data_IF_198419939430
#
_entry.id   IF_198419939430
#
_cell.length_a   1.000
_cell.length_b   1.000
_cell.length_c   1.000
_cell.angle_alpha   90.00
_cell.angle_beta   90.00
_cell.angle_gamma   90.00
#
_symmetry.space_group_name_H-M   'P 1'
#
loop_
_entity.id
_entity.type
_entity.pdbx_description
1 polymer ?
#
# COMPACT_ATOMS: atom_id res chain seq x y z
N UNK A 1 1.97 -44.52 -83.68
CA UNK A 1 2.29 -42.89 -83.97
C UNK A 1 3.03 -42.02 -83.12
N UNK A 2 4.33 -42.33 -82.66
CA UNK A 2 4.83 -42.02 -81.52
C UNK A 2 5.30 -40.70 -81.84
N UNK A 3 4.76 -39.40 -81.69
CA UNK A 3 4.92 -38.03 -82.06
C UNK A 3 6.76 -38.00 -81.21
N UNK A 4 7.57 -37.79 -81.99
CA UNK A 4 8.59 -37.57 -81.54
C UNK A 4 8.81 -36.41 -81.27
N UNK A 5 9.06 -35.79 -79.65
CA UNK A 5 9.48 -34.60 -78.89
C UNK A 5 10.08 -34.11 -79.27
N UNK A 6 10.08 -33.22 -80.50
CA UNK A 6 10.88 -32.20 -80.77
C UNK A 6 11.21 -31.49 -80.17
N UNK A 7 12.35 -30.67 -79.96
CA UNK A 7 13.24 -29.63 -78.95
C UNK A 7 13.71 -28.15 -79.67
N UNK A 8 12.78 -27.21 -79.30
CA UNK A 8 13.32 -25.87 -80.20
C UNK A 8 13.76 -24.94 -78.97
N UNK A 9 14.81 -24.38 -79.60
CA UNK A 9 16.02 -23.37 -79.08
C UNK A 9 14.78 -22.19 -78.87
N UNK A 10 14.60 -21.53 -78.10
CA UNK A 10 13.54 -20.41 -78.04
C UNK A 10 14.50 -19.25 -78.39
N UNK A 11 15.61 -19.34 -79.05
CA UNK A 11 16.86 -18.23 -79.75
C UNK A 11 16.94 -17.83 -80.75
N UNK A 12 16.99 -18.78 -81.42
CA UNK A 12 17.18 -19.25 -83.20
C UNK A 12 16.58 -19.94 -83.66
N UNK A 13 15.04 -20.22 -82.88
CA UNK A 13 14.21 -21.77 -83.52
C UNK A 13 14.69 -22.98 -84.02
N UNK A 14 16.02 -23.25 -83.99
CA UNK A 14 16.91 -24.48 -84.28
C UNK A 14 16.49 -26.19 -83.47
N UNK A 15 15.78 -27.01 -84.03
CA UNK A 15 14.96 -28.30 -83.40
C UNK A 15 16.36 -29.14 -83.22
N UNK A 16 15.97 -29.97 -82.24
CA UNK A 16 16.67 -30.86 -81.50
C UNK A 16 16.07 -32.33 -81.07
N UNK A 17 16.60 -33.09 -81.23
CA UNK A 17 16.18 -34.48 -81.22
C UNK A 17 16.01 -35.23 -79.80
N UNK A 18 16.47 -34.50 -78.95
CA UNK A 18 17.02 -34.54 -77.58
C UNK A 18 16.97 -33.40 -76.77
N UNK A 19 16.25 -33.22 -75.47
CA UNK A 19 16.79 -31.89 -74.72
C UNK A 19 18.25 -31.54 -74.00
N UNK A 20 18.76 -32.87 -74.39
CA UNK A 20 20.51 -32.81 -74.11
C UNK A 20 21.09 -31.97 -75.11
N UNK A 21 21.04 -32.43 -76.33
CA UNK A 21 21.29 -31.57 -77.57
C UNK A 21 20.98 -30.57 -77.39
N UNK A 22 19.86 -29.44 -77.32
CA UNK A 22 19.48 -28.15 -77.04
C UNK A 22 19.89 -27.73 -75.88
N UNK A 23 20.08 -28.24 -74.92
CA UNK A 23 21.03 -27.41 -73.73
C UNK A 23 22.52 -27.47 -73.70
N UNK A 24 23.10 -28.45 -74.94
CA UNK A 24 24.56 -28.10 -75.36
C UNK A 24 24.43 -26.87 -76.36
N UNK A 25 23.74 -26.53 -76.90
CA UNK A 25 23.34 -25.88 -78.21
C UNK A 25 23.29 -24.15 -77.23
N UNK A 26 22.36 -24.14 -76.52
CA UNK A 26 22.14 -23.31 -75.41
C UNK A 26 23.47 -22.94 -74.85
N UNK A 27 23.69 -23.97 -74.62
CA UNK A 27 25.29 -23.36 -73.62
C UNK A 27 26.62 -22.89 -75.08
N UNK A 28 26.49 -23.40 -76.22
CA UNK A 28 27.86 -23.10 -76.54
C UNK A 28 27.10 -21.82 -77.71
N UNK A 29 26.28 -21.70 -78.56
CA UNK A 29 26.14 -21.25 -79.17
C UNK A 29 25.05 -19.81 -79.11
N UNK A 30 24.46 -19.60 -77.67
CA UNK A 30 23.77 -18.84 -77.21
C UNK A 30 24.44 -17.95 -75.75
N UNK A 31 25.80 -17.64 -75.28
CA UNK A 31 26.00 -17.77 -74.24
C UNK A 31 25.43 -16.06 -73.86
N UNK A 32 24.66 -15.47 -74.46
CA UNK A 32 24.12 -14.19 -74.06
C UNK A 32 23.28 -14.04 -73.12
N UNK A 33 22.50 -15.82 -73.59
CA UNK A 33 20.92 -15.24 -72.88
C UNK A 33 21.41 -16.15 -71.50
N UNK A 34 22.69 -17.18 -71.25
CA UNK A 34 23.24 -17.52 -70.15
C UNK A 34 23.63 -16.10 -69.19
N UNK A 35 24.07 -15.14 -69.91
CA UNK A 35 24.98 -14.60 -69.05
C UNK A 35 23.90 -13.54 -68.76
N UNK A 36 22.83 -13.17 -69.14
CA UNK A 36 21.53 -12.14 -69.17
C UNK A 36 21.17 -12.94 -67.34
N UNK A 37 20.23 -14.40 -67.88
CA UNK A 37 19.90 -14.66 -66.49
C UNK A 37 20.82 -15.11 -65.03
N UNK A 38 22.45 -14.95 -65.50
CA UNK A 38 23.43 -15.11 -64.38
C UNK A 38 23.14 -14.30 -64.01
N UNK A 39 23.10 -12.62 -64.38
CA UNK A 39 22.71 -10.92 -64.00
C UNK A 39 21.35 -11.03 -63.32
N UNK A 40 20.39 -11.54 -63.98
CA UNK A 40 19.07 -11.53 -63.13
C UNK A 40 19.26 -12.25 -61.94
N UNK A 41 20.04 -13.21 -61.65
CA UNK A 41 20.27 -13.73 -60.75
C UNK A 41 21.33 -13.16 -59.59
N UNK A 42 22.27 -12.78 -59.65
CA UNK A 42 22.59 -12.04 -59.29
C UNK A 42 22.25 -10.77 -58.64
N UNK A 43 21.42 -9.49 -59.08
CA UNK A 43 20.42 -8.73 -58.89
C UNK A 43 19.59 -9.38 -57.75
N UNK A 44 19.16 -10.38 -57.81
CA UNK A 44 17.98 -10.44 -56.68
C UNK A 44 18.95 -11.26 -55.65
N UNK A 45 20.55 -11.65 -56.07
CA UNK A 45 20.68 -11.82 -54.67
C UNK A 45 21.24 -10.72 -54.19
N UNK A 46 21.74 -9.47 -54.84
CA UNK A 46 21.96 -8.23 -54.00
C UNK A 46 20.85 -8.27 -53.15
N UNK A 47 19.77 -8.00 -53.56
CA UNK A 47 18.46 -7.35 -53.30
C UNK A 47 18.30 -8.02 -52.26
N UNK A 48 18.04 -9.73 -52.25
CA UNK A 48 17.87 -10.10 -51.02
C UNK A 48 18.85 -9.93 -49.76
N UNK A 49 20.43 -10.23 -50.31
CA UNK A 49 21.77 -9.81 -49.34
C UNK A 49 20.86 -8.32 -48.15
N UNK A 50 20.66 -7.12 -49.33
CA UNK A 50 20.19 -6.25 -48.38
C UNK A 50 19.04 -6.13 -47.53
N UNK A 51 17.80 -7.02 -48.14
CA UNK A 51 17.06 -7.17 -47.31
C UNK A 51 17.14 -8.10 -45.73
N UNK A 52 17.99 -9.18 -46.01
CA UNK A 52 18.69 -9.95 -45.26
C UNK A 52 19.65 -8.69 -43.58
N UNK A 53 20.08 -7.94 -44.21
CA UNK A 53 21.01 -6.96 -43.70
C UNK A 53 20.05 -6.19 -42.88
N UNK A 54 19.29 -5.54 -43.20
CA UNK A 54 17.83 -4.77 -42.85
C UNK A 54 17.22 -5.88 -41.86
N UNK A 55 17.10 -6.80 -42.02
CA UNK A 55 16.48 -7.53 -40.81
C UNK A 55 17.13 -8.02 -39.60
N UNK A 56 18.53 -8.37 -40.38
CA UNK A 56 19.43 -8.37 -38.79
C UNK A 56 19.63 -7.22 -37.45
N UNK A 57 19.56 -5.40 -38.75
CA UNK A 57 19.31 -4.45 -37.81
C UNK A 57 18.32 -4.49 -37.22
N UNK A 58 17.28 -4.94 -37.61
CA UNK A 58 15.62 -4.41 -36.86
C UNK A 58 15.80 -5.72 -35.85
N UNK A 59 16.39 -6.80 -35.98
CA UNK A 59 16.48 -8.21 -35.08
C UNK A 59 17.67 -7.35 -33.73
N UNK A 60 18.69 -6.82 -34.22
CA UNK A 60 19.38 -6.26 -33.08
C UNK A 60 18.31 -5.15 -32.06
N UNK A 61 17.90 -4.22 -32.97
CA UNK A 61 16.83 -3.06 -32.21
C UNK A 61 16.27 -3.62 -31.58
N UNK A 62 15.49 -4.69 -31.85
CA UNK A 62 14.28 -5.77 -31.74
C UNK A 62 14.79 -6.29 -30.16
N UNK A 63 15.68 -7.30 -29.85
CA UNK A 63 16.68 -7.81 -28.95
C UNK A 63 16.60 -6.34 -27.36
N UNK A 64 17.99 -5.55 -28.18
CA UNK A 64 17.81 -4.08 -27.14
C UNK A 64 16.53 -3.67 -26.63
N UNK A 65 15.67 -3.28 -27.39
CA UNK A 65 14.23 -3.32 -26.83
C UNK A 65 13.51 -3.85 -25.84
N UNK A 66 14.16 -5.74 -26.13
CA UNK A 66 13.63 -6.55 -24.84
C UNK A 66 14.08 -6.74 -23.66
N UNK A 67 15.66 -6.36 -23.78
CA UNK A 67 16.20 -6.26 -22.74
C UNK A 67 15.69 -5.25 -21.68
N UNK A 68 15.73 -3.97 -22.56
CA UNK A 68 15.23 -2.62 -21.17
C UNK A 68 13.61 -2.97 -20.87
N UNK A 69 12.90 -3.57 -21.66
CA UNK A 69 11.79 -4.27 -20.92
C UNK A 69 11.75 -5.00 -19.76
N UNK A 70 12.58 -6.17 -19.76
CA UNK A 70 13.14 -6.87 -18.74
C UNK A 70 13.40 -5.76 -17.43
N UNK A 71 13.96 -5.01 -17.68
CA UNK A 71 15.14 -4.70 -16.87
C UNK A 71 14.00 -3.46 -16.37
N UNK A 72 13.08 -2.58 -17.00
CA UNK A 72 11.95 -2.32 -16.66
C UNK A 72 11.49 -2.84 -15.91
N UNK A 73 10.32 -4.29 -16.31
CA UNK A 73 9.69 -5.17 -15.56
C UNK A 73 10.78 -5.37 -14.25
N UNK A 74 11.92 -5.54 -14.11
CA UNK A 74 12.12 -5.94 -12.57
C UNK A 74 12.09 -4.77 -11.87
N UNK A 75 12.42 -3.65 -12.13
CA UNK A 75 12.31 -2.70 -11.84
C UNK A 75 10.56 -2.29 -10.61
N UNK A 76 10.11 -2.40 -11.76
CA UNK A 76 8.55 -2.52 -11.15
C UNK A 76 7.70 -3.49 -10.62
N UNK A 77 8.35 -4.41 -10.74
CA UNK A 77 8.40 -5.82 -9.40
C UNK A 77 8.99 -5.57 -8.35
N UNK A 78 10.20 -4.99 -8.04
CA UNK A 78 11.16 -4.27 -7.11
C UNK A 78 10.10 -3.78 -6.40
N UNK A 79 9.93 -2.14 -7.09
CA UNK A 79 8.51 -0.97 -6.47
C UNK A 79 7.78 -1.76 -5.62
N UNK A 80 6.74 -2.76 -6.38
CA UNK A 80 5.29 -3.38 -6.28
C UNK A 80 5.80 -3.95 -4.51
N UNK A 81 6.96 -5.07 -4.40
CA UNK A 81 7.46 -5.01 -3.43
C UNK A 81 7.66 -4.58 -1.61
N UNK A 82 8.48 -3.24 -2.68
CA UNK A 82 8.42 -2.24 -1.28
C UNK A 82 7.62 -1.56 -0.85
N UNK A 83 6.28 -1.31 -1.72
CA UNK A 83 4.73 -1.00 -2.10
C UNK A 83 3.90 -1.90 -0.55
N UNK A 84 3.79 -3.31 -1.07
CA UNK A 84 3.33 -4.31 -0.13
C UNK A 84 3.97 -4.21 1.32
N UNK A 85 5.25 -4.42 1.64
CA UNK A 85 5.94 -4.44 2.65
C UNK A 85 5.52 -2.98 3.52
N UNK A 86 5.72 -1.93 2.88
CA UNK A 86 5.19 -0.65 3.65
C UNK A 86 3.80 -1.01 3.93
N UNK A 87 2.75 -1.22 2.94
CA UNK A 87 1.33 -1.64 3.19
C UNK A 87 1.09 -2.22 4.82
N UNK A 88 1.80 -3.38 4.66
CA UNK A 88 1.85 -4.22 5.73
C UNK A 88 2.27 -3.83 6.93
N UNK A 89 3.57 -3.02 7.08
CA UNK A 89 3.70 -1.84 8.19
C UNK A 89 2.93 -1.09 8.14
N UNK A 90 2.12 -0.28 7.51
CA UNK A 90 0.90 0.92 7.96
C UNK A 90 0.05 0.02 8.12
N UNK A 91 -0.22 -1.19 7.93
CA UNK A 91 -1.66 -1.88 8.52
C UNK A 91 -1.41 -2.62 10.12
N UNK A 92 -0.27 -2.72 10.71
CA UNK A 92 0.00 -3.31 12.08
C UNK A 92 0.10 -2.01 12.57
N UNK A 93 0.86 -0.85 12.41
CA UNK A 93 0.84 0.57 12.81
C UNK A 93 -0.76 1.21 13.32
N UNK A 94 -1.49 0.65 12.32
CA UNK A 94 -2.72 1.29 12.39
C UNK A 94 -3.50 0.41 13.09
N UNK A 95 -3.20 -1.20 13.32
CA UNK A 95 -4.04 -1.95 14.53
C UNK A 95 -3.62 -1.75 15.74
N UNK A 96 -2.20 -1.15 16.22
CA UNK A 96 -1.62 -1.05 17.34
C UNK A 96 -2.16 0.38 17.66
N UNK A 97 -2.68 1.28 17.21
CA UNK A 97 -3.23 2.72 17.15
C UNK A 97 -4.71 2.93 17.31
N UNK A 98 -5.45 1.15 17.28
CA UNK A 98 -6.54 1.24 17.59
C UNK A 98 -6.78 0.39 18.79
N UNK A 99 -5.93 -0.12 19.43
CA UNK A 99 -6.10 -1.15 20.48
C UNK A 99 -5.46 0.17 21.45
N UNK A 100 -4.38 0.92 21.18
CA UNK A 100 -3.97 2.10 22.01
C UNK A 100 -5.59 3.14 22.29
N UNK A 101 -6.26 3.19 21.32
CA UNK A 101 -7.29 3.97 21.44
C UNK A 101 -8.20 3.65 22.59
N UNK A 102 -8.70 2.39 22.73
CA UNK A 102 -9.69 1.17 22.82
C UNK A 102 -9.01 1.21 24.49
N UNK A 103 -7.50 1.28 24.69
CA UNK A 103 -7.16 1.29 26.27
C UNK A 103 -7.46 2.79 26.84
N UNK A 104 -7.33 3.84 26.25
CA UNK A 104 -7.55 5.15 26.65
C UNK A 104 -8.84 5.24 27.15
N UNK A 105 -9.95 4.53 26.22
CA UNK A 105 -11.50 4.97 26.51
C UNK A 105 -11.85 3.91 27.44
N UNK A 106 -11.17 2.57 27.70
CA UNK A 106 -11.25 2.21 29.44
C UNK A 106 -10.74 2.72 30.82
N UNK A 107 -9.24 3.79 30.34
CA UNK A 107 -8.68 4.70 31.39
C UNK A 107 -10.04 5.49 31.91
N UNK A 108 -10.34 6.33 30.35
CA UNK A 108 -11.12 7.48 30.65
C UNK A 108 -12.75 6.60 31.64
N UNK A 109 -13.05 5.57 31.25
CA UNK A 109 -14.51 5.29 31.96
C UNK A 109 -13.90 4.90 33.29
N UNK A 110 -12.98 4.72 33.29
CA UNK A 110 -12.49 4.16 35.14
C UNK A 110 -12.46 6.05 35.69
N UNK A 111 -11.99 6.48 35.45
CA UNK A 111 -11.98 8.14 35.71
C UNK A 111 -12.93 8.85 36.20
N UNK A 112 -13.84 8.47 34.78
CA UNK A 112 -15.31 8.81 35.26
C UNK A 112 -16.11 8.21 36.51
N UNK A 113 -15.99 7.24 36.41
CA UNK A 113 -16.54 6.46 37.84
C UNK A 113 -16.41 6.92 38.97
N UNK A 114 -14.36 6.95 39.16
CA UNK A 114 -13.95 7.47 40.41
C UNK A 114 -14.33 8.79 40.68
N UNK A 115 -14.36 9.86 39.48
CA UNK A 115 -14.81 10.99 39.71
C UNK A 115 -16.56 11.23 40.59
N UNK A 116 -17.13 10.47 39.83
CA UNK A 116 -18.40 10.56 40.71
C UNK A 116 -18.44 9.37 41.80
N UNK A 117 -17.69 8.75 42.45
CA UNK A 117 -17.31 8.29 43.64
C UNK A 117 -17.28 8.79 44.33
N UNK A 118 -15.92 9.93 44.10
CA UNK A 118 -15.34 11.55 45.15
C UNK A 118 -16.51 12.38 45.07
N UNK A 119 -17.32 12.95 43.67
CA UNK A 119 -18.22 13.68 44.33
C UNK A 119 -19.79 12.84 45.52
N UNK A 120 -19.95 11.73 45.46
CA UNK A 120 -20.92 11.30 46.38
C UNK A 120 -20.05 11.49 47.79
N UNK A 121 -19.31 11.38 47.63
CA UNK A 121 -18.32 11.38 49.14
C UNK A 121 -18.30 12.64 49.68
N UNK A 122 -17.79 13.71 48.95
CA UNK A 122 -18.05 15.27 48.92
C UNK A 122 -19.48 15.48 49.44
N UNK A 123 -20.56 14.84 49.02
CA UNK A 123 -21.65 15.47 49.24
C UNK A 123 -22.46 14.81 50.98
N UNK A 124 -21.51 13.36 51.00
CA UNK A 124 -21.64 12.43 52.31
C UNK A 124 -21.11 13.41 53.38
N UNK A 125 -19.99 13.87 53.05
CA UNK A 125 -19.41 14.78 54.07
C UNK A 125 -19.94 16.24 53.96
N UNK A 126 -20.45 17.08 53.15
CA UNK A 126 -21.25 17.65 53.20
C UNK A 126 -21.95 18.00 54.08
N UNK A 127 -22.79 17.00 54.18
CA UNK A 127 -24.48 16.70 55.07
C UNK A 127 -23.93 16.34 56.46
N UNK A 128 -22.63 15.91 56.56
CA UNK A 128 -22.22 15.42 58.03
C UNK A 128 -21.82 16.83 58.59
N UNK A 129 -20.90 17.49 57.97
CA UNK A 129 -20.57 18.90 58.43
C UNK A 129 -21.86 19.71 59.00
N UNK A 130 -22.68 19.90 58.22
CA UNK A 130 -24.17 20.45 58.73
C UNK A 130 -24.60 19.41 59.78
N UNK A 131 -24.60 18.00 59.81
CA UNK A 131 -24.91 18.06 61.38
C UNK A 131 -24.44 18.57 62.58
N UNK A 132 -23.07 18.33 62.63
CA UNK A 132 -22.08 18.63 63.18
C UNK A 132 -22.29 20.28 63.84
N UNK A 133 -22.36 20.93 62.62
CA UNK A 133 -22.62 21.93 63.05
C UNK A 133 -24.15 22.45 64.30
N UNK A 134 -25.02 21.80 63.39
CA UNK A 134 -26.73 21.93 64.55
C UNK A 134 -26.64 21.26 65.76
N UNK A 135 -25.36 20.34 65.92
CA UNK A 135 -24.89 19.57 67.14
C UNK A 135 -24.13 20.32 68.22
N UNK A 136 -23.16 20.81 67.52
CA UNK A 136 -22.39 22.16 68.37
C UNK A 136 -23.48 23.48 68.48
N UNK A 137 -24.41 24.08 67.73
CA UNK A 137 -24.73 24.86 68.27
C UNK A 137 -25.90 24.81 69.44
N UNK A 138 -26.83 23.18 69.33
CA UNK A 138 -27.43 22.83 70.59
C UNK A 138 -26.86 22.74 71.76
N UNK A 139 -25.50 22.03 71.68
CA UNK A 139 -24.70 21.85 72.98
C UNK A 139 -24.09 23.84 73.53
N UNK A 140 -23.93 24.36 72.08
CA UNK A 140 -23.78 25.98 72.84
C UNK A 140 -25.22 26.47 73.55
N UNK A 141 -26.30 26.08 73.18
CA UNK A 141 -27.19 26.83 74.28
C UNK A 141 -27.52 25.91 75.53
N UNK A 142 -27.26 24.86 75.50
CA UNK A 142 -26.98 23.91 76.81
C UNK A 142 -26.26 24.44 77.57
N UNK A 143 -25.10 25.14 77.02
CA UNK A 143 -24.26 25.23 78.25
C UNK A 143 -24.28 26.91 78.55
N UNK A 144 -25.11 27.99 77.91
CA UNK A 144 -25.48 28.61 78.11
C UNK A 144 -26.51 29.16 78.96
N UNK A 145 -27.47 27.35 78.77
CA UNK A 145 -28.81 27.29 80.00
C UNK A 145 -27.79 27.17 81.06
N UNK A 146 -26.80 26.01 81.50
CA UNK A 146 -26.55 25.50 82.53
C UNK A 146 -25.79 27.03 83.06
N UNK A 147 -24.75 27.75 82.55
CA UNK A 147 -24.02 29.18 82.68
C UNK A 147 -25.30 29.64 83.77
N UNK A 148 -26.38 30.08 83.31
CA UNK A 148 -27.71 30.88 83.59
C UNK A 148 -27.91 30.23 85.16
N UNK A 149 -28.20 28.93 85.03
CA UNK A 149 -27.92 28.30 86.25
C UNK A 149 -27.70 28.36 87.06
N UNK A 150 -26.55 28.35 87.11
CA UNK A 150 -24.93 28.04 88.03
C UNK A 150 -24.88 29.50 88.58
N UNK A 151 -24.89 30.47 87.81
CA UNK A 151 -25.20 32.21 88.43
C UNK A 151 -26.50 32.00 89.26
N UNK A 152 -27.54 31.43 88.80
CA UNK A 152 -28.44 31.61 90.05
C UNK A 152 -28.34 30.88 91.03
N UNK A 153 -27.79 30.06 91.27
CA UNK A 153 -27.50 28.66 92.43
C UNK A 153 -26.12 29.69 93.51
N UNK A 154 -25.24 29.90 92.36
CA UNK A 154 -24.34 31.10 92.93
C UNK A 154 -24.86 31.84 93.75
N UNK A 155 -25.98 33.41 93.43
CA UNK A 155 -26.49 34.15 94.56
C UNK A 155 -27.03 33.25 95.55
N UNK A 156 -27.76 32.49 95.27
CA UNK A 156 -28.29 31.77 96.40
C UNK A 156 -28.14 31.42 97.40
N UNK A 157 -26.53 30.84 96.92
CA UNK A 157 -25.70 29.89 98.00
C UNK A 157 -25.12 31.67 99.08
N UNK A 158 -24.69 32.90 97.95
CA UNK A 158 -23.94 33.67 98.82
C UNK A 158 -25.04 34.36 99.82
N UNK A 159 -26.47 34.16 99.18
CA UNK A 159 -27.68 34.93 100.41
C UNK A 159 -27.39 34.10 101.47
N UNK A 160 -27.32 32.61 101.24
CA UNK A 160 -27.73 31.67 102.46
C UNK A 160 -25.88 31.89 103.08
N UNK A 161 -25.53 31.84 103.14
CA UNK A 161 -24.03 32.36 103.29
C UNK A 161 -24.08 33.78 104.18
N UNK A 162 -24.91 35.07 103.90
CA UNK A 162 -24.83 36.50 104.38
C UNK A 162 -26.07 36.29 105.36
N UNK A 163 -26.92 35.16 105.90
CA UNK A 163 -28.24 34.80 106.80
C UNK A 163 -27.48 34.16 107.97
N UNK A 164 -26.40 33.61 107.27
CA UNK A 164 -25.57 32.45 108.93
C UNK A 164 -24.41 33.13 109.77
N UNK A 165 -23.75 34.90 109.04
CA UNK A 165 -23.52 35.34 109.69
C UNK A 165 -23.88 35.97 110.89
#
# INVERSE_FOLDING_TARGET
METEQQYVCDVCDEEFESEKELHVHEGQDHPGKRVEELQGLLERIDEESKKVAEIKERKENLEERVDELQDKKQHLQDTVSDLEDTKEHLENELSDREDRIDELEDELDQAHEHEEEQEDKIEDQKQRIEELKNERDSLEESVEETDQLLTKFQRQVDQFDEELE
#
